data_IF_519736520591
#
_entry.id   IF_519736520591
#
_cell.length_a   1.000
_cell.length_b   1.000
_cell.length_c   1.000
_cell.angle_alpha   90.00
_cell.angle_beta   90.00
_cell.angle_gamma   90.00
#
_symmetry.space_group_name_H-M   'P 1'
#
loop_
_entity.id
_entity.type
_entity.pdbx_description
1 polymer ?
#
# COMPACT_ATOMS: atom_id res chain seq x y z
N UNK A 1 1.58 -4.42 -2.99
CA UNK A 1 1.12 -3.36 -2.53
C UNK A 1 1.08 -1.98 -3.77
N UNK A 2 1.85 -1.61 -3.94
CA UNK A 2 2.19 -0.21 -4.56
C UNK A 2 1.59 -0.40 -6.00
N UNK A 3 1.20 -1.62 -6.34
CA UNK A 3 0.85 -1.56 -7.64
C UNK A 3 -0.70 -1.58 -7.69
N UNK A 4 -1.36 -2.01 -6.40
CA UNK A 4 -2.99 -1.80 -6.34
C UNK A 4 -3.60 -0.59 -5.73
N UNK A 5 -3.39 0.16 -5.25
CA UNK A 5 -3.64 1.66 -4.78
C UNK A 5 -2.85 2.56 -4.54
N UNK A 6 -3.19 3.99 -4.79
CA UNK A 6 -2.42 5.67 -5.26
C UNK A 6 -1.49 5.88 -3.96
N UNK A 7 -0.37 5.22 -3.93
CA UNK A 7 0.62 5.94 -2.87
C UNK A 7 0.97 6.99 -3.02
N UNK A 8 0.83 8.18 -3.32
CA UNK A 8 0.72 9.75 -3.18
C UNK A 8 -0.16 10.40 -2.94
N UNK A 9 -1.61 10.20 -2.85
CA UNK A 9 -3.04 10.59 -2.25
C UNK A 9 -2.81 10.86 -0.51
N UNK A 10 -2.50 11.93 0.06
CA UNK A 10 -2.35 12.03 1.63
C UNK A 10 -3.79 11.94 2.25
N UNK A 11 -4.37 10.69 2.44
CA UNK A 11 -5.76 10.41 3.83
C UNK A 11 -6.71 10.31 2.81
N UNK A 12 -6.09 9.65 1.49
CA UNK A 12 -7.68 9.38 0.52
C UNK A 12 -7.16 7.94 -0.19
N UNK A 13 -7.83 7.45 -0.75
CA UNK A 13 -7.63 6.69 -1.87
C UNK A 13 -8.87 6.32 -2.82
N UNK A 14 -8.69 6.79 -3.92
CA UNK A 14 -10.02 6.93 -5.13
C UNK A 14 -10.91 7.88 -4.74
N UNK A 15 -12.25 7.34 -4.18
CA UNK A 15 -13.23 8.18 -3.86
C UNK A 15 -13.64 8.63 -2.09
N UNK A 16 -12.64 7.50 -1.63
CA UNK A 16 -12.33 7.24 -0.22
C UNK A 16 -11.70 8.92 0.21
N UNK A 17 -12.35 9.34 1.03
CA UNK A 17 -11.35 10.56 2.07
C UNK A 17 -11.66 10.46 3.52
N UNK A 18 -10.01 10.89 3.91
CA UNK A 18 -10.33 10.57 5.59
C UNK A 18 -8.85 9.99 5.84
N UNK A 19 -8.51 10.29 7.15
CA UNK A 19 -6.94 9.57 7.90
C UNK A 19 -7.38 7.92 7.74
N UNK A 20 -8.61 7.68 7.46
CA UNK A 20 -8.77 5.86 7.58
C UNK A 20 -8.37 5.12 6.22
N UNK A 21 -8.31 6.41 5.35
CA UNK A 21 -8.07 5.67 3.80
C UNK A 21 -6.99 6.08 3.19
N UNK A 22 -5.50 6.31 4.44
CA UNK A 22 -4.17 6.60 4.16
C UNK A 22 -3.41 5.60 3.62
N UNK A 23 -2.75 5.54 2.97
CA UNK A 23 -1.43 4.10 2.75
C UNK A 23 -0.21 4.68 4.26
N UNK A 24 -0.12 3.41 4.69
CA UNK A 24 0.98 2.81 5.37
C UNK A 24 1.18 1.87 5.43
N UNK A 25 2.64 1.43 6.15
CA UNK A 25 3.50 -0.14 5.87
C UNK A 25 3.66 0.15 7.18
N UNK A 26 3.33 -0.49 8.24
CA UNK A 26 3.91 -1.37 9.95
C UNK A 26 4.36 -1.93 9.96
N UNK A 27 5.93 -2.13 10.10
CA UNK A 27 6.62 -3.18 9.90
C UNK A 27 6.92 -3.12 11.45
N UNK A 28 7.38 -4.71 11.72
CA UNK A 28 7.44 -5.53 12.41
C UNK A 28 8.65 -6.13 13.12
N UNK A 29 9.90 -5.54 12.26
CA UNK A 29 10.98 -5.48 12.58
C UNK A 29 12.26 -4.92 11.48
N UNK A 30 13.19 -4.66 11.90
CA UNK A 30 14.03 -3.81 11.10
C UNK A 30 14.65 -4.28 9.60
N UNK A 31 13.94 -5.67 9.46
CA UNK A 31 14.21 -6.18 8.01
C UNK A 31 13.11 -5.43 6.86
N UNK A 32 11.82 -5.60 7.18
CA UNK A 32 10.60 -5.31 6.65
C UNK A 32 11.02 -3.72 6.92
N UNK A 33 11.32 -3.01 7.52
CA UNK A 33 11.64 -1.26 7.61
C UNK A 33 12.62 -1.04 6.59
N UNK A 34 13.93 -1.84 6.28
CA UNK A 34 14.45 -1.87 5.58
C UNK A 34 14.12 -2.06 3.71
N UNK A 35 13.20 -2.71 4.17
CA UNK A 35 12.72 -3.34 2.79
C UNK A 35 11.78 -2.23 2.55
N UNK A 36 10.83 -1.84 3.47
CA UNK A 36 9.98 -0.62 3.25
C UNK A 36 10.27 0.91 2.24
N UNK A 37 11.42 0.72 3.19
CA UNK A 37 12.05 2.09 2.73
C UNK A 37 13.22 2.05 1.15
N UNK A 38 13.57 1.11 0.63
CA UNK A 38 14.51 0.91 -0.03
C UNK A 38 13.33 0.20 -1.23
N UNK A 39 12.15 0.40 -1.11
CA UNK A 39 11.06 -0.23 -1.88
C UNK A 39 10.22 1.14 -2.92
N UNK A 40 9.98 2.31 -1.18
CA UNK A 40 9.62 3.47 -1.42
C UNK A 40 10.78 4.27 -1.91
N UNK A 41 12.02 4.09 -1.73
CA UNK A 41 13.01 5.16 -2.55
C UNK A 41 13.06 4.18 -4.19
N UNK A 42 12.42 3.10 -4.42
CA UNK A 42 12.93 2.94 -5.70
C UNK A 42 11.70 3.07 -6.29
N UNK A 43 10.31 3.12 -5.63
CA UNK A 43 8.84 3.65 -6.08
C UNK A 43 8.92 4.77 -6.59
N UNK A 44 9.82 6.38 -5.82
CA UNK A 44 9.86 7.36 -6.35
C UNK A 44 11.22 7.81 -6.84
N UNK A 45 12.23 6.76 -6.74
CA UNK A 45 13.26 6.97 -8.48
C UNK A 45 13.04 6.71 -9.81
N UNK A 46 11.77 5.71 -9.37
CA UNK A 46 11.21 4.97 -10.94
C UNK A 46 10.50 6.31 -11.84
N UNK A 47 10.13 6.92 -11.30
CA UNK A 47 8.58 7.95 -12.12
C UNK A 47 7.68 7.36 -12.74
N UNK A 48 7.56 6.05 -12.04
CA UNK A 48 6.17 5.21 -12.73
C UNK A 48 4.69 6.07 -12.17
N UNK A 49 5.35 6.51 -10.79
CA UNK A 49 3.50 6.60 -9.56
C UNK A 49 3.47 8.55 -10.17
N UNK A 50 2.36 8.69 -10.00
CA UNK A 50 1.76 10.27 -10.17
C UNK A 50 2.68 11.55 -9.76
N UNK A 51 3.39 10.52 -8.41
CA UNK A 51 3.50 12.08 -7.48
C UNK A 51 4.39 11.13 -6.43
N UNK A 52 5.08 12.09 -5.55
CA UNK A 52 6.03 11.77 -4.14
C UNK A 52 4.70 10.56 -3.52
N UNK A 53 5.54 9.25 -3.26
CA UNK A 53 5.03 8.66 -2.12
C UNK A 53 4.75 9.52 -0.86
N UNK A 54 3.49 9.40 -0.27
CA UNK A 54 3.21 9.93 0.99
C UNK A 54 3.15 8.79 2.21
N UNK A 55 3.17 7.53 1.71
CA UNK A 55 3.17 6.29 2.49
C UNK A 55 3.54 6.40 3.97
N UNK A 56 2.99 6.55 4.79
CA UNK A 56 3.95 6.36 6.20
C UNK A 56 4.39 4.73 6.75
N UNK A 57 5.48 4.82 7.27
CA UNK A 57 5.93 4.01 7.45
C UNK A 57 6.44 4.21 9.37
N UNK A 58 5.97 2.80 9.86
CA UNK A 58 6.11 3.49 11.55
C UNK A 58 5.94 1.96 11.72
N UNK A 59 6.95 1.79 13.34
CA UNK A 59 6.42 0.47 13.66
C UNK A 59 5.20 0.14 14.26
N UNK A 60 4.67 -1.51 14.43
CA UNK A 60 3.18 -1.92 14.36
C UNK A 60 3.02 -1.87 15.63
N UNK A 61 1.98 -0.70 15.74
CA UNK A 61 1.70 -0.94 17.32
C UNK A 61 0.49 -2.30 17.47
N UNK A 62 -0.84 -2.05 18.28
CA UNK A 62 -1.90 -2.22 18.73
C UNK A 62 -3.23 -2.73 16.80
N UNK A 63 -3.21 -3.65 16.73
CA UNK A 63 -3.96 -4.18 15.65
C UNK A 63 -5.17 -4.27 15.75
N UNK A 64 -6.24 -3.48 16.20
CA UNK A 64 -7.90 -3.95 16.20
C UNK A 64 -8.60 -4.19 15.47
N UNK A 65 -8.95 -5.76 15.63
CA UNK A 65 -9.71 -6.55 14.30
C UNK A 65 -10.90 -6.17 14.07
N UNK A 66 -11.31 -5.74 13.00
CA UNK A 66 -12.87 -5.35 13.01
C UNK A 66 -13.61 -6.36 12.75
N UNK A 67 -15.00 -5.87 12.82
CA UNK A 67 -16.02 -6.68 12.74
C UNK A 67 -16.08 -7.68 12.18
N UNK A 68 -16.97 -8.99 12.51
CA UNK A 68 -17.19 -10.27 11.47
C UNK A 68 -17.65 -9.48 9.88
N UNK A 69 -18.60 -8.81 10.01
CA UNK A 69 -19.47 -7.99 8.25
C UNK A 69 -18.48 -7.65 7.91
N UNK A 70 -16.93 -7.26 7.91
CA UNK A 70 -16.07 -6.62 7.55
C UNK A 70 -14.86 -7.74 6.96
N UNK A 71 -14.85 -8.87 7.41
CA UNK A 71 -14.12 -9.90 7.15
C UNK A 71 -13.61 -10.66 6.02
N UNK A 72 -13.67 -10.76 5.08
CA UNK A 72 -13.62 -11.68 3.90
C UNK A 72 -15.05 -10.80 2.93
N UNK A 73 -15.24 -9.99 2.94
CA UNK A 73 -16.11 -9.31 2.28
C UNK A 73 -16.64 -9.30 0.66
N UNK A 74 -15.12 -9.09 -0.12
CA UNK A 74 -15.39 -9.13 -1.13
C UNK A 74 -15.22 -11.23 -1.86
N UNK A 75 -14.89 -11.64 -0.97
CA UNK A 75 -15.32 -13.19 -1.22
C UNK A 75 -16.90 -13.42 -0.98
N UNK A 76 -17.35 -12.78 -0.08
CA UNK A 76 -18.59 -12.87 0.23
C UNK A 76 -19.78 -12.03 -0.49
N UNK A 77 -19.08 -11.10 -1.04
CA UNK A 77 -20.01 -10.12 -1.96
C UNK A 77 -18.93 -9.94 -3.06
N UNK A 78 -19.01 -10.71 -4.50
CA UNK A 78 -18.13 -10.44 -5.31
C UNK A 78 -17.65 -9.05 -6.20
N UNK A 79 -19.24 -8.73 -6.03
CA UNK A 79 -20.06 -7.53 -6.50
C UNK A 79 -19.92 -6.23 -5.82
N UNK A 80 -19.32 -6.26 -4.74
CA UNK A 80 -19.35 -5.25 -3.90
C UNK A 80 -18.45 -4.03 -4.13
N UNK A 81 -18.10 -3.12 -3.32
CA UNK A 81 -17.53 -1.99 -3.48
C UNK A 81 -15.96 -2.56 -3.26
N UNK A 82 -15.18 -1.83 -4.47
CA UNK A 82 -13.83 -1.81 -4.22
C UNK A 82 -13.28 -0.69 -5.41
N UNK A 83 -12.21 -0.09 -5.09
CA UNK A 83 -11.52 0.71 -5.51
C UNK A 83 -10.10 0.62 -5.71
N UNK A 84 -9.82 -0.45 -5.56
CA UNK A 84 -8.52 -1.09 -5.76
C UNK A 84 -8.54 -1.97 -6.97
N UNK A 85 -7.28 -1.58 -7.52
CA UNK A 85 -6.77 -2.70 -9.03
C UNK A 85 -5.44 -2.88 -9.79
N UNK A 86 -5.00 -3.89 -9.74
CA UNK A 86 -3.42 -3.71 -10.11
C UNK A 86 -3.48 -2.64 -11.60
N UNK A 87 -2.85 -2.07 -11.42
CA UNK A 87 -1.93 -0.78 -12.28
C UNK A 87 -0.72 -1.70 -13.28
N UNK A 88 -0.65 -1.72 -14.59
CA UNK A 88 0.05 -2.67 -15.04
C UNK A 88 0.99 -1.88 -15.33
N UNK A 89 1.36 -0.33 -14.98
CA UNK A 89 2.73 0.32 -15.68
C UNK A 89 3.66 0.69 -14.12
N UNK A 90 2.83 0.22 -12.83
CA UNK A 90 3.30 0.55 -11.46
C UNK A 90 3.74 -0.79 -11.29
N UNK A 91 5.06 -1.16 -11.85
CA UNK A 91 5.93 -2.62 -11.65
C UNK A 91 7.10 -1.94 -11.68
N UNK A 92 7.54 -2.10 -10.47
CA UNK A 92 9.47 -1.63 -10.18
C UNK A 92 9.88 -3.33 -10.94
N UNK A 93 11.30 -2.95 -11.94
CA UNK A 93 12.09 -3.73 -12.44
C UNK A 93 12.38 -4.71 -11.36
N UNK A 94 12.43 -6.16 -11.65
CA UNK A 94 13.07 -6.78 -10.44
C UNK A 94 14.21 -6.60 -10.52
N UNK A 95 14.66 -6.47 -8.88
CA UNK A 95 16.36 -6.50 -8.66
C UNK A 95 16.25 -7.87 -9.10
N UNK A 96 17.91 -7.94 -9.74
CA UNK A 96 18.47 -9.06 -9.77
C UNK A 96 18.86 -9.48 -8.48
N UNK A 97 18.78 -10.95 -8.34
CA UNK A 97 19.21 -11.16 -6.94
C UNK A 97 20.73 -11.30 -7.28
N UNK A 98 21.56 -10.53 -6.14
CA UNK A 98 22.82 -10.49 -5.71
C UNK A 98 23.08 -11.77 -5.98
N UNK A 99 24.16 -12.69 -6.60
CA UNK A 99 24.99 -13.12 -6.57
C UNK A 99 25.49 -14.02 -5.27
#
# INVERSE_FOLDING_TARGET
FFQIHDPTTLNRQGNDRGLSYRSGIYYVDEEQKRTAEDTIADVDASGLWPGKVVTELEPVGEFWEAEPEHQDYLERYPNGYTCHFPRSDWVLPRRQAAE
#
